data_IF_428034803992
#
_entry.id   IF_428034803992
#
_cell.length_a   1.000
_cell.length_b   1.000
_cell.length_c   1.000
_cell.angle_alpha   90.00
_cell.angle_beta   90.00
_cell.angle_gamma   90.00
#
_symmetry.space_group_name_H-M   'P 1'
#
loop_
_entity.id
_entity.type
_entity.pdbx_description
1 polymer ?
#
# COMPACT_ATOMS: atom_id res chain seq x y z
N UNK A 1 -32.16 -11.49 -9.78
CA UNK A 1 -30.80 -12.01 -9.12
C UNK A 1 -29.60 -11.25 -9.08
N UNK A 2 -28.98 -10.23 -8.61
CA UNK A 2 -28.06 -9.01 -8.59
C UNK A 2 -26.93 -10.52 -8.16
N UNK A 3 -25.97 -10.23 -9.78
CA UNK A 3 -24.74 -11.18 -9.45
C UNK A 3 -23.95 -10.17 -9.02
N UNK A 4 -23.54 -10.80 -7.60
CA UNK A 4 -22.91 -10.10 -6.39
C UNK A 4 -21.35 -9.33 -8.14
N UNK A 5 -20.65 -8.54 -8.18
CA UNK A 5 -19.84 -8.50 -9.03
C UNK A 5 -18.61 -8.84 -8.41
N UNK A 6 -18.24 -9.66 -8.62
CA UNK A 6 -16.47 -10.15 -7.44
C UNK A 6 -15.77 -9.05 -7.73
N UNK A 7 -15.46 -8.64 -6.84
CA UNK A 7 -14.29 -7.68 -6.44
C UNK A 7 -12.80 -8.07 -6.53
N UNK A 8 -12.48 -7.18 -7.34
CA UNK A 8 -10.57 -7.86 -7.49
C UNK A 8 -10.38 -6.62 -6.51
N UNK A 9 -9.24 -7.26 -5.36
CA UNK A 9 -8.57 -6.98 -3.97
C UNK A 9 -7.56 -7.18 -3.91
N UNK A 10 -6.78 -5.99 -3.72
CA UNK A 10 -5.40 -5.75 -3.00
C UNK A 10 -5.39 -6.12 -1.32
N UNK A 11 -4.91 -6.69 -0.75
CA UNK A 11 -4.50 -6.61 1.16
C UNK A 11 -3.59 -6.48 0.91
N UNK A 12 -2.97 -5.17 2.28
CA UNK A 12 -2.20 -5.55 2.97
C UNK A 12 -2.06 -5.86 3.79
N UNK A 13 -1.42 -6.69 4.47
CA UNK A 13 -0.68 -7.32 6.30
C UNK A 13 0.49 -6.28 6.46
N UNK A 14 0.08 -5.47 7.76
CA UNK A 14 0.68 -4.84 8.22
C UNK A 14 1.43 -5.14 9.46
N UNK A 15 2.62 -5.22 9.35
CA UNK A 15 3.42 -5.45 10.50
C UNK A 15 3.02 -4.78 12.00
N UNK A 16 2.95 -5.66 13.58
CA UNK A 16 2.51 -4.57 14.60
C UNK A 16 3.00 -3.26 14.70
N UNK A 17 4.61 -3.03 14.61
CA UNK A 17 5.63 -1.89 14.68
C UNK A 17 5.66 -1.61 13.48
N UNK A 18 4.89 -1.93 12.76
CA UNK A 18 5.12 -0.59 11.45
C UNK A 18 4.97 0.07 11.24
N UNK A 19 5.75 2.11 11.10
CA UNK A 19 5.20 2.84 11.04
C UNK A 19 5.42 3.66 10.24
N UNK A 20 4.69 4.19 9.19
CA UNK A 20 5.57 4.90 7.93
C UNK A 20 4.99 4.46 7.04
N UNK A 21 5.32 4.84 6.00
CA UNK A 21 4.67 5.11 4.47
C UNK A 21 4.86 3.66 3.69
N UNK A 22 3.94 3.24 3.27
CA UNK A 22 4.19 1.97 2.21
C UNK A 22 4.05 2.56 0.99
N UNK A 23 4.56 1.71 0.10
CA UNK A 23 4.60 2.28 -1.71
C UNK A 23 4.60 1.15 -2.17
N UNK A 24 3.80 0.94 -3.19
CA UNK A 24 3.74 -0.27 -3.95
C UNK A 24 3.69 0.40 -5.53
N UNK A 25 5.09 -0.26 -6.18
CA UNK A 25 5.10 0.37 -7.41
C UNK A 25 4.90 -1.11 -8.63
N UNK A 26 4.10 -0.79 -9.75
CA UNK A 26 3.48 -2.41 -10.54
C UNK A 26 4.58 -1.93 -11.68
N UNK A 27 4.58 -3.26 -12.40
CA UNK A 27 5.00 -3.48 -13.81
C UNK A 27 6.60 -2.93 -13.69
N UNK A 28 7.39 -3.33 -12.36
CA UNK A 28 8.70 -3.71 -12.21
C UNK A 28 9.36 -4.78 -12.76
N UNK A 29 10.96 -4.45 -12.77
CA UNK A 29 11.38 -5.75 -12.99
C UNK A 29 11.82 -6.71 -11.99
N UNK A 30 11.45 -6.31 -11.29
CA UNK A 30 11.78 -6.59 -9.44
C UNK A 30 11.52 -8.39 -9.42
N UNK A 31 12.43 -8.83 -8.33
CA UNK A 31 11.99 -10.55 -7.66
C UNK A 31 11.00 -10.31 -6.27
N UNK A 32 10.57 -9.62 -6.00
CA UNK A 32 9.64 -9.69 -4.74
C UNK A 32 8.66 -10.91 -4.85
N UNK A 33 8.87 -11.41 -4.35
CA UNK A 33 8.40 -12.75 -3.87
C UNK A 33 7.29 -13.00 -2.63
N UNK A 34 7.15 -11.92 -1.88
CA UNK A 34 6.25 -11.90 -0.66
C UNK A 34 4.99 -11.15 -1.19
N UNK A 35 4.41 -11.85 -1.82
CA UNK A 35 2.74 -12.02 -1.74
C UNK A 35 1.65 -13.25 -2.34
N UNK A 36 0.61 -13.59 -2.18
CA UNK A 36 -0.02 -14.65 -2.44
C UNK A 36 -1.24 -14.06 -3.52
N UNK A 37 -1.50 -14.90 -4.55
CA UNK A 37 -2.28 -14.77 -5.03
C UNK A 37 -3.36 -15.81 -5.60
N UNK A 38 -4.99 -15.19 -5.15
CA UNK A 38 -5.82 -16.24 -5.42
C UNK A 38 -6.91 -15.51 -6.17
N UNK A 39 -6.93 -16.40 -6.95
CA UNK A 39 -8.62 -15.85 -8.01
C UNK A 39 -8.92 -14.65 -8.10
N UNK A 40 -9.05 -13.60 -7.33
CA UNK A 40 -9.60 -12.53 -7.18
C UNK A 40 -8.92 -11.23 -6.43
N UNK A 41 -8.00 -12.22 -5.76
CA UNK A 41 -7.39 -11.09 -4.16
C UNK A 41 -5.56 -11.47 -4.91
N UNK A 42 -4.93 -10.67 -4.31
CA UNK A 42 -3.57 -10.12 -4.49
C UNK A 42 -3.36 -9.93 -2.83
N UNK A 43 -2.68 -10.15 -2.07
CA UNK A 43 -2.35 -10.37 -0.45
C UNK A 43 -0.61 -10.08 -0.36
N UNK A 44 -0.17 -8.84 0.10
CA UNK A 44 1.18 -8.64 0.17
C UNK A 44 1.49 -8.39 1.90
N UNK A 45 2.70 -9.08 1.85
CA UNK A 45 3.57 -8.84 3.52
C UNK A 45 3.88 -7.37 3.61
N UNK A 46 4.04 -6.93 3.95
CA UNK A 46 4.27 -4.96 3.93
C UNK A 46 5.64 -5.52 5.15
N UNK A 47 6.67 -5.16 3.63
CA UNK A 47 8.13 -5.40 4.85
C UNK A 47 8.71 -4.08 5.67
N UNK A 48 9.77 -4.21 6.13
CA UNK A 48 10.13 -3.47 6.70
C UNK A 48 10.48 -2.14 6.04
N UNK A 49 10.67 -1.90 5.09
CA UNK A 49 11.04 -0.87 3.78
C UNK A 49 10.09 0.27 3.73
N UNK A 50 8.71 -0.65 3.56
CA UNK A 50 7.71 0.04 3.40
C UNK A 50 7.49 -0.37 2.05
N UNK A 51 8.50 -0.92 0.95
CA UNK A 51 8.07 -0.69 -0.23
C UNK A 51 8.03 -2.25 -0.96
N UNK A 52 7.02 -2.09 -1.56
CA UNK A 52 6.49 -3.34 -2.53
C UNK A 52 6.92 -3.07 -4.11
N UNK A 53 7.72 -3.94 -4.73
CA UNK A 53 7.71 -3.43 -6.12
C UNK A 53 7.38 -4.89 -6.52
N UNK A 54 6.55 -5.14 -7.66
CA UNK A 54 6.02 -6.24 -8.36
C UNK A 54 6.16 -5.82 -9.83
N UNK A 55 5.99 -7.40 -11.28
CA UNK A 55 5.72 -7.45 -12.04
C UNK A 55 4.86 -7.29 -12.58
N UNK A 56 3.71 -7.37 -11.72
CA UNK A 56 2.19 -7.61 -12.75
C UNK A 56 1.64 -6.05 -12.76
N UNK A 57 0.49 -6.26 -13.53
CA UNK A 57 -0.64 -4.72 -13.39
C UNK A 57 -1.59 -5.18 -12.21
N UNK A 58 -2.15 -4.23 -11.96
CA UNK A 58 -3.50 -4.29 -10.79
C UNK A 58 -4.55 -3.47 -11.75
N UNK A 59 -4.63 -3.30 -12.79
CA UNK A 59 -5.57 -2.37 -13.59
C UNK A 59 -6.68 -3.26 -13.24
N UNK A 60 -7.35 -4.28 -12.80
CA UNK A 60 -8.56 -5.08 -12.96
C UNK A 60 -8.83 -4.87 -10.95
N UNK A 61 -7.77 -4.31 -10.42
CA UNK A 61 -8.25 -4.17 -8.92
C UNK A 61 -9.49 -3.07 -8.70
N UNK A 62 -10.49 -3.55 -7.86
CA UNK A 62 -11.61 -2.48 -7.55
C UNK A 62 -11.77 -2.12 -5.87
N UNK A 63 -10.68 -2.59 -5.40
CA UNK A 63 -10.79 -2.25 -3.56
C UNK A 63 -9.52 -2.61 -2.64
N UNK A 64 -9.38 -2.02 -1.89
CA UNK A 64 -8.15 -1.87 -1.19
C UNK A 64 -8.71 -2.27 0.41
N UNK A 65 -7.82 -3.62 0.54
CA UNK A 65 -8.42 -3.79 2.29
C UNK A 65 -6.87 -3.73 2.93
N UNK A 66 -6.85 -3.38 4.54
CA UNK A 66 -5.55 -3.38 4.93
C UNK A 66 -5.63 -4.51 6.08
N UNK A 67 -4.68 -5.74 6.56
CA UNK A 67 -4.90 -5.88 8.08
C UNK A 67 -3.71 -5.88 8.82
N UNK A 68 -3.66 -6.03 9.84
CA UNK A 68 -2.78 -6.60 10.81
C UNK A 68 -2.50 -8.24 10.93
N UNK A 69 -1.22 -8.10 11.50
CA UNK A 69 -0.73 -9.37 11.64
C UNK A 69 -1.38 -10.68 12.35
N UNK A 70 -2.47 -10.32 12.98
CA UNK A 70 -3.47 -11.01 13.25
C UNK A 70 -4.84 -11.43 12.64
N UNK A 71 -4.96 -10.68 11.51
CA UNK A 71 -5.63 -10.65 10.06
C UNK A 71 -6.90 -9.78 10.64
N UNK A 72 -7.25 -8.79 11.44
CA UNK A 72 -8.26 -8.21 11.73
C UNK A 72 -7.87 -6.79 10.52
N UNK A 73 -9.18 -6.30 10.65
CA UNK A 73 -9.45 -5.81 9.50
C UNK A 73 -8.51 -4.38 10.20
N UNK A 74 -7.83 -3.10 9.28
CA UNK A 74 -7.61 -1.73 9.66
C UNK A 74 -8.51 -1.22 8.69
N UNK A 75 -9.06 0.17 9.24
CA UNK A 75 -9.97 0.60 8.31
C UNK A 75 -8.96 2.19 8.27
N UNK A 76 -9.36 2.80 7.17
CA UNK A 76 -8.94 4.37 7.02
C UNK A 76 -9.31 5.13 7.69
N UNK A 77 -8.34 6.48 8.25
CA UNK A 77 -8.66 7.40 8.92
C UNK A 77 -9.89 8.64 7.88
N UNK A 78 -11.17 8.44 8.66
CA UNK A 78 -12.09 8.96 7.62
C UNK A 78 -12.78 10.07 9.23
N UNK A 79 -12.00 10.65 9.52
CA UNK A 79 -12.33 11.98 10.74
C UNK A 79 -12.82 11.09 12.44
N UNK A 80 -12.77 9.98 12.45
CA UNK A 80 -13.51 9.13 13.13
C UNK A 80 -12.20 9.21 14.45
N UNK A 81 -12.86 8.81 15.50
CA UNK A 81 -11.77 8.64 16.78
C UNK A 81 -10.84 7.73 16.78
N UNK A 82 -9.56 7.78 16.35
CA UNK A 82 -8.67 7.02 16.28
C UNK A 82 -8.40 5.93 17.60
N UNK A 83 -8.13 4.79 18.01
CA UNK A 83 -7.41 3.59 18.72
C UNK A 83 -6.31 3.89 19.12
N UNK A 84 -5.48 4.03 19.93
CA UNK A 84 -4.45 3.77 20.54
C UNK A 84 -3.74 2.93 20.53
N UNK A 85 -4.18 1.89 20.53
CA UNK A 85 -4.36 0.35 20.20
C UNK A 85 -3.58 0.16 19.30
N UNK A 86 -4.85 0.19 18.55
CA UNK A 86 -4.52 -0.06 16.65
C UNK A 86 -3.82 0.54 15.70
N UNK A 87 -3.56 -0.28 14.67
CA UNK A 87 -2.75 0.62 13.50
C UNK A 87 -4.17 1.33 12.83
N UNK A 88 -3.64 1.91 11.95
CA UNK A 88 -4.24 2.80 10.96
C UNK A 88 -3.99 3.46 9.63
N UNK A 89 -4.71 3.89 8.94
CA UNK A 89 -4.36 4.35 7.82
C UNK A 89 -4.62 5.27 7.38
N UNK A 90 -3.77 6.32 6.49
CA UNK A 90 -4.20 7.73 5.83
C UNK A 90 -3.74 7.76 4.90
N UNK A 91 -3.98 9.17 4.20
CA UNK A 91 -3.32 9.56 2.54
C UNK A 91 -3.60 8.53 1.87
N UNK A 92 -4.09 7.93 1.30
CA UNK A 92 -3.85 6.75 0.61
C UNK A 92 -4.30 7.39 -1.22
N UNK A 93 -2.93 7.55 -2.08
CA UNK A 93 -2.53 8.31 -3.08
C UNK A 93 -1.99 6.91 -4.25
N UNK A 94 -2.90 6.97 -5.34
CA UNK A 94 -2.71 6.58 -6.56
C UNK A 94 -1.92 7.27 -7.16
N UNK A 95 -1.10 7.11 -8.45
CA UNK A 95 -1.07 7.87 -9.31
C UNK A 95 0.17 7.10 -10.60
N UNK A 96 1.17 7.86 -11.39
CA UNK A 96 2.25 7.54 -12.18
C UNK A 96 3.21 8.31 -12.05
N UNK A 97 4.39 7.79 -12.01
CA UNK A 97 5.50 8.50 -11.67
C UNK A 97 6.05 8.71 -13.47
N UNK A 98 6.66 9.65 -13.11
CA UNK A 98 7.39 9.88 -15.12
C UNK A 98 8.44 9.91 -14.78
N UNK A 99 9.25 9.05 -15.84
CA UNK A 99 10.82 8.43 -15.61
C UNK A 99 11.25 8.63 -17.00
N UNK A 100 12.67 9.16 -17.49
CA UNK A 100 13.45 9.38 -18.63
C UNK A 100 12.94 7.96 -19.65
N UNK A 101 12.93 6.72 -18.59
CA UNK A 101 12.85 5.76 -19.61
C UNK A 101 11.22 5.25 -19.59
N UNK A 102 10.44 5.52 -18.95
CA UNK A 102 9.18 5.65 -18.86
C UNK A 102 7.85 6.07 -17.88
N UNK A 103 7.00 5.04 -17.52
CA UNK A 103 6.16 5.69 -16.39
C UNK A 103 6.20 5.00 -15.50
N UNK A 104 5.62 4.45 -14.52
CA UNK A 104 6.05 3.54 -13.46
C UNK A 104 4.66 3.88 -12.32
N UNK A 105 3.13 2.79 -12.44
CA UNK A 105 2.26 3.21 -11.91
C UNK A 105 2.95 3.16 -10.72
N UNK A 106 1.98 3.75 -9.41
CA UNK A 106 2.14 3.56 -7.96
C UNK A 106 0.99 3.50 -7.01
N UNK A 107 1.19 2.95 -5.90
CA UNK A 107 -0.06 3.30 -5.21
C UNK A 107 0.66 3.63 -3.59
N UNK A 108 0.47 4.55 -2.69
CA UNK A 108 1.02 5.14 -1.34
C UNK A 108 -0.01 4.88 -0.46
N UNK A 109 0.77 4.98 1.11
CA UNK A 109 0.00 4.95 1.89
C UNK A 109 0.78 5.36 3.29
N UNK A 110 -0.36 6.00 3.98
CA UNK A 110 0.39 6.18 5.61
C UNK A 110 -0.36 5.04 6.80
N UNK A 111 0.32 4.48 7.73
CA UNK A 111 0.67 3.37 8.70
C UNK A 111 0.78 3.95 9.83
N UNK A 112 -0.12 3.69 10.93
CA UNK A 112 0.48 4.06 11.97
C UNK A 112 -0.25 3.96 13.27
N UNK A 113 0.17 4.03 14.40
CA UNK A 113 -0.68 4.29 15.77
C UNK A 113 -1.33 5.79 15.60
N UNK A 114 -2.22 6.02 16.83
CA UNK A 114 -2.85 7.47 16.63
C UNK A 114 -2.02 8.53 16.61
N UNK A 115 -1.07 8.36 17.40
CA UNK A 115 -0.18 9.37 17.31
C UNK A 115 1.08 9.69 16.54
N UNK A 116 1.06 8.64 15.46
CA UNK A 116 1.67 9.10 14.22
C UNK A 116 0.99 8.91 13.44
N UNK A 117 -0.16 9.52 13.79
CA UNK A 117 -1.55 9.16 12.35
C UNK A 117 -1.87 11.09 13.01
N UNK A 118 -1.61 11.53 13.99
CA UNK A 118 -2.21 12.92 14.51
C UNK A 118 -1.26 13.91 13.77
N UNK A 119 0.07 13.66 14.29
CA UNK A 119 1.38 14.07 14.18
C UNK A 119 1.84 14.40 12.17
N UNK A 120 1.39 13.38 11.77
CA UNK A 120 1.20 13.32 10.05
C UNK A 120 1.19 14.95 9.43
N UNK A 121 1.59 15.90 9.74
CA UNK A 121 1.58 16.97 8.56
C UNK A 121 2.42 17.24 7.37
N UNK A 122 2.87 16.04 6.76
CA UNK A 122 4.17 16.15 5.93
C UNK A 122 3.52 14.82 4.95
N UNK A 123 3.05 15.83 3.83
CA UNK A 123 2.95 14.21 2.46
C UNK A 123 3.90 14.76 1.86
N UNK A 124 5.25 13.39 1.54
CA UNK A 124 5.62 13.16 0.54
C UNK A 124 6.04 13.75 -1.04
N UNK A 125 6.73 14.37 -1.32
CA UNK A 125 6.38 15.09 -2.53
C UNK A 125 6.46 13.71 -4.00
N UNK A 126 6.38 14.10 -5.07
CA UNK A 126 6.57 12.96 -6.05
C UNK A 126 8.13 12.51 -6.01
N UNK A 127 8.74 13.68 -6.34
CA UNK A 127 10.40 13.45 -5.92
C UNK A 127 11.10 12.80 -5.35
N UNK A 128 10.44 12.39 -4.40
CA UNK A 128 10.77 11.68 -3.11
C UNK A 128 10.46 9.85 -3.31
N UNK A 129 8.96 9.80 -3.90
CA UNK A 129 8.89 8.58 -3.90
C UNK A 129 9.22 8.06 -5.60
N UNK A 130 10.04 8.89 -6.50
CA UNK A 130 10.84 8.59 -7.45
C UNK A 130 12.13 8.30 -7.06
N UNK A 131 12.48 8.78 -6.37
CA UNK A 131 14.08 8.80 -5.47
C UNK A 131 13.45 7.10 -4.61
N UNK A 132 12.55 7.01 -4.22
CA UNK A 132 12.30 5.25 -3.71
C UNK A 132 12.56 4.18 -5.15
N UNK A 133 11.93 5.00 -5.63
CA UNK A 133 12.01 3.64 -7.04
C UNK A 133 13.22 3.34 -7.85
N UNK A 134 13.87 4.66 -7.69
CA UNK A 134 15.51 4.88 -8.37
C UNK A 134 16.27 3.82 -7.47
N UNK A 135 15.63 3.56 -6.19
CA UNK A 135 17.11 3.10 -5.15
C UNK A 135 16.69 2.22 -4.60
N UNK A 136 15.27 1.58 -5.05
CA UNK A 136 14.81 -0.03 -5.33
C UNK A 136 16.08 -0.56 -5.58
N UNK A 137 17.22 -1.57 -5.22
CA UNK A 137 17.66 -2.53 -6.18
C UNK A 137 16.66 -3.81 -7.43
N UNK A 138 17.00 -3.57 -8.17
CA UNK A 138 16.18 -4.38 -9.00
C UNK A 138 17.18 -5.16 -9.93
#
# INVERSE_FOLDING_TARGET
MLNSCIENKEIFIIPENFQGEVIVFYKTSTDYKDFDQSFNKITYNVPSSGIISVPFDVSKITSLEWRDSKGRHINFYNNEELSNQNINITDVRRGYIFLDSGQVKYLSFYVGKKDFINNFDTINPEEYIKNKYEHTSF
#
